data_IF_441485307642
#
_entry.id   IF_441485307642
#
_cell.length_a   1.000
_cell.length_b   1.000
_cell.length_c   1.000
_cell.angle_alpha   90.00
_cell.angle_beta   90.00
_cell.angle_gamma   90.00
#
_symmetry.space_group_name_H-M   'P 1'
#
loop_
_entity.id
_entity.type
_entity.pdbx_description
1 polymer ?
#
# COMPACT_ATOMS: atom_id res chain seq x y z
N UNK A 1 1.84 -12.62 14.93
CA UNK A 1 2.22 -11.52 15.83
C UNK A 1 0.77 -10.68 15.77
N UNK A 2 1.10 -10.09 17.47
CA UNK A 2 0.09 -9.44 17.92
C UNK A 2 0.79 -7.87 17.99
N UNK A 3 0.15 -7.44 16.69
CA UNK A 3 0.20 -5.67 17.06
C UNK A 3 -0.80 -4.81 18.27
N UNK A 4 -0.27 -4.46 19.63
CA UNK A 4 -1.04 -3.73 20.72
C UNK A 4 -1.38 -2.66 19.92
N UNK A 5 -2.85 -2.14 20.46
CA UNK A 5 -3.63 -0.82 20.00
C UNK A 5 -2.39 -0.22 20.21
N UNK A 6 -2.06 1.05 19.49
CA UNK A 6 -1.32 2.19 19.99
C UNK A 6 -1.49 3.52 18.72
N UNK A 7 -1.20 4.88 19.39
CA UNK A 7 -1.18 5.77 18.32
C UNK A 7 -0.75 5.15 16.75
N UNK A 8 0.04 4.57 16.63
CA UNK A 8 0.61 4.27 15.71
C UNK A 8 0.23 3.53 14.79
N UNK A 9 -0.42 2.51 15.51
CA UNK A 9 -1.49 1.42 14.59
C UNK A 9 -2.96 1.11 15.25
N UNK A 10 -3.58 2.23 14.94
CA UNK A 10 -4.90 2.56 15.99
C UNK A 10 -6.07 1.35 15.52
N UNK A 11 -5.58 0.06 14.50
CA UNK A 11 -6.32 -1.24 13.92
C UNK A 11 -5.36 -2.19 14.32
N UNK A 12 -4.40 -2.26 15.19
CA UNK A 12 -3.36 -3.28 15.17
C UNK A 12 -3.31 -4.02 14.41
N UNK A 13 -3.03 -3.77 12.97
CA UNK A 13 -2.26 -4.53 11.72
C UNK A 13 -1.49 -3.98 11.07
N UNK A 14 -0.24 -4.31 10.92
CA UNK A 14 0.76 -3.89 9.91
C UNK A 14 0.49 -4.67 8.70
N UNK A 15 0.58 -3.93 6.88
CA UNK A 15 0.57 -4.68 6.16
C UNK A 15 1.92 -3.82 5.27
N UNK A 16 2.14 -4.63 4.17
CA UNK A 16 2.98 -4.17 2.87
C UNK A 16 2.05 -4.29 1.73
N UNK A 17 1.91 -4.15 0.87
CA UNK A 17 0.65 -4.38 -0.80
C UNK A 17 1.95 -3.82 -1.97
N UNK A 18 2.27 -4.48 -2.68
CA UNK A 18 3.54 -3.51 -3.48
C UNK A 18 3.70 -4.60 -4.90
N UNK A 19 3.26 -3.47 -6.01
CA UNK A 19 3.14 -3.94 -7.00
C UNK A 19 4.70 -3.67 -7.73
N UNK A 20 4.97 -4.58 -8.21
CA UNK A 20 7.05 -4.07 -8.85
C UNK A 20 6.32 -4.88 -10.21
N UNK A 21 7.25 -3.60 -10.99
CA UNK A 21 7.26 -4.00 -12.59
C UNK A 21 8.97 -4.53 -12.54
N UNK A 22 9.51 -5.29 -13.79
CA UNK A 22 10.60 -5.28 -13.94
C UNK A 22 10.90 -4.54 -15.22
N UNK A 23 12.01 -3.80 -15.24
CA UNK A 23 12.66 -2.73 -15.94
C UNK A 23 14.09 -2.74 -15.90
N UNK A 24 15.06 -2.44 -17.01
CA UNK A 24 16.34 -2.81 -17.06
C UNK A 24 16.67 -4.01 -16.35
N UNK A 25 16.90 -5.09 -16.05
CA UNK A 25 17.13 -5.91 -15.32
C UNK A 25 16.49 -6.31 -13.90
N UNK A 26 16.08 -4.82 -13.44
CA UNK A 26 15.70 -4.44 -11.98
C UNK A 26 14.11 -4.61 -11.72
N UNK A 27 13.36 -4.82 -10.56
CA UNK A 27 12.18 -4.49 -10.30
C UNK A 27 12.38 -3.16 -9.52
N UNK A 28 11.27 -2.51 -10.03
CA UNK A 28 10.70 -0.99 -9.97
C UNK A 28 9.65 -1.00 -9.14
N UNK A 29 9.14 -0.06 -7.88
CA UNK A 29 8.08 -0.06 -7.18
C UNK A 29 7.27 1.02 -8.25
N UNK A 30 6.03 0.30 -8.52
CA UNK A 30 5.26 1.37 -9.60
C UNK A 30 3.99 1.47 -8.31
N UNK A 31 3.62 1.04 -7.92
CA UNK A 31 2.55 1.05 -6.82
C UNK A 31 2.86 0.31 -5.53
N UNK A 32 1.96 0.60 -4.26
CA UNK A 32 2.00 0.19 -2.82
C UNK A 32 1.10 0.71 -2.17
N UNK A 33 0.35 0.30 -1.15
CA UNK A 33 -0.02 0.33 -0.07
C UNK A 33 0.77 -0.38 1.20
N UNK A 34 1.00 0.88 2.47
CA UNK A 34 1.55 0.08 3.54
C UNK A 34 1.24 0.92 4.78
N UNK A 35 1.38 0.81 5.39
CA UNK A 35 1.04 1.45 7.34
C UNK A 35 2.51 1.76 7.92
N UNK A 36 3.10 2.69 7.88
CA UNK A 36 4.42 3.09 8.33
C UNK A 36 3.99 3.90 9.94
N UNK A 37 4.93 3.40 11.19
CA UNK A 37 4.69 3.88 11.96
C UNK A 37 4.67 5.52 12.51
N UNK A 38 4.06 6.26 13.10
CA UNK A 38 3.52 7.70 12.94
C UNK A 38 3.27 8.08 11.62
N UNK A 39 3.27 7.53 10.44
CA UNK A 39 2.53 8.51 9.26
C UNK A 39 0.84 7.50 9.39
N UNK A 40 0.85 6.49 9.56
CA UNK A 40 -0.41 5.59 9.54
C UNK A 40 -0.56 4.84 8.29
N UNK A 41 -1.64 5.09 7.42
CA UNK A 41 -2.33 4.26 6.08
C UNK A 41 -1.34 5.24 5.05
N UNK A 42 -0.69 4.48 4.50
CA UNK A 42 -0.18 5.69 2.75
C UNK A 42 -0.11 4.57 1.10
N UNK A 43 -0.48 5.42 0.70
CA UNK A 43 -0.09 4.77 -1.29
C UNK A 43 1.60 5.43 -1.53
N UNK A 44 1.95 4.66 -2.13
CA UNK A 44 2.84 4.57 -2.43
C UNK A 44 2.83 4.69 -4.23
N UNK A 45 3.38 5.63 -4.69
CA UNK A 45 2.74 5.57 -6.49
C UNK A 45 4.03 6.39 -6.66
N UNK A 46 5.05 5.85 -7.89
CA UNK A 46 6.21 6.47 -8.59
C UNK A 46 7.24 7.29 -7.71
N UNK A 47 7.51 6.41 -6.57
CA UNK A 47 8.24 7.62 -5.47
C UNK A 47 7.89 8.72 -4.64
N UNK A 48 6.16 8.87 -5.03
CA UNK A 48 5.26 9.80 -4.30
C UNK A 48 4.43 8.90 -3.25
N UNK A 49 4.39 9.29 -2.14
CA UNK A 49 3.72 9.06 -0.71
C UNK A 49 2.36 10.04 -0.53
N UNK A 50 1.50 8.83 -0.55
CA UNK A 50 0.11 9.93 0.30
C UNK A 50 -1.26 9.15 1.04
N UNK A 51 -1.05 10.21 2.24
CA UNK A 51 -2.01 9.20 3.17
C UNK A 51 -3.03 9.17 2.68
N UNK A 52 -4.01 7.77 2.92
CA UNK A 52 -5.21 7.22 2.74
C UNK A 52 -5.65 6.97 3.63
N UNK A 53 -7.60 7.10 3.31
CA UNK A 53 -8.35 6.48 4.70
C UNK A 53 -8.41 5.08 4.83
N UNK A 54 -8.12 4.44 5.96
CA UNK A 54 -8.33 3.45 6.04
C UNK A 54 -10.02 2.92 6.48
N UNK A 55 -10.33 2.53 5.06
CA UNK A 55 -12.29 1.86 5.42
C UNK A 55 -12.09 0.18 5.33
N UNK A 56 -11.06 -0.50 6.17
CA UNK A 56 -11.01 -2.12 6.50
C UNK A 56 -10.28 -2.65 5.35
N UNK A 57 -10.31 -3.67 5.67
CA UNK A 57 -9.40 -4.75 5.43
C UNK A 57 -9.41 -4.85 3.46
N UNK A 58 -10.88 -5.17 3.55
CA UNK A 58 -11.36 -5.79 2.26
C UNK A 58 -11.54 -4.67 1.63
N UNK A 59 -11.82 -3.72 1.79
CA UNK A 59 -11.38 -1.95 1.18
C UNK A 59 -10.55 -1.79 0.46
N UNK A 60 -9.77 -2.50 1.64
CA UNK A 60 -8.06 -1.91 1.06
C UNK A 60 -7.52 -2.39 0.04
N UNK A 61 -7.86 -3.92 0.33
CA UNK A 61 -7.23 -5.16 -0.96
C UNK A 61 -7.90 -5.02 -1.94
N UNK A 62 -9.10 -4.53 -2.13
CA UNK A 62 -9.91 -4.49 -3.14
C UNK A 62 -9.57 -3.07 -4.39
N UNK A 63 -9.27 -2.00 -3.44
CA UNK A 63 -8.41 -0.74 -3.84
C UNK A 63 -7.18 -1.12 -4.81
N UNK A 64 -6.55 -1.64 -3.76
CA UNK A 64 -5.23 -1.94 -3.93
C UNK A 64 -5.09 -2.57 -5.42
N UNK A 65 -6.12 -3.86 -5.84
CA UNK A 65 -5.93 -4.56 -7.00
C UNK A 65 -6.32 -3.93 -8.13
N UNK A 66 -7.57 -2.87 -7.50
CA UNK A 66 -8.18 -1.89 -9.04
C UNK A 66 -6.93 -0.80 -9.27
N UNK A 67 -6.10 -0.58 -8.73
CA UNK A 67 -5.40 0.24 -9.07
C UNK A 67 -4.18 -1.07 -9.75
N UNK A 68 -4.04 -1.68 -9.35
CA UNK A 68 -3.21 -2.87 -10.30
C UNK A 68 -3.57 -2.90 -11.81
N UNK A 69 -4.84 -3.32 -11.41
CA UNK A 69 -5.31 -3.66 -12.95
C UNK A 69 -5.21 -1.78 -13.50
N UNK A 70 -5.69 -1.00 -13.28
CA UNK A 70 -5.60 -0.01 -14.06
C UNK A 70 -4.31 0.40 -14.50
N UNK A 71 -3.19 0.36 -13.51
CA UNK A 71 -1.87 0.26 -14.07
C UNK A 71 -1.44 -0.59 -15.37
N UNK A 72 -2.04 -2.04 -14.95
CA UNK A 72 -1.78 -3.03 -16.26
C UNK A 72 -2.52 -2.90 -17.56
N UNK A 73 -3.52 -2.16 -17.51
CA UNK A 73 -4.59 -1.61 -18.85
C UNK A 73 -3.91 -0.54 -19.70
N UNK A 74 -3.57 -0.10 -18.76
CA UNK A 74 -3.06 1.84 -19.16
C UNK A 74 -1.22 1.80 -19.87
N UNK A 75 -0.87 0.50 -19.77
CA UNK A 75 0.94 0.59 -19.89
C UNK A 75 1.03 -0.68 -20.65
#
# INVERSE_FOLDING_TARGET
>A
WKIRKSNYFPESIKYSMVYLKKKNGHYERIFGYDNERGKGHHEHRNGKEKSIEFRGWEHLVRQFYKEVEKIRKGG
#
